data_IF_699741177314
#
_entry.id   IF_699741177314
#
_cell.length_a   1.000
_cell.length_b   1.000
_cell.length_c   1.000
_cell.angle_alpha   90.00
_cell.angle_beta   90.00
_cell.angle_gamma   90.00
#
_symmetry.space_group_name_H-M   'P 1'
#
loop_
_entity.id
_entity.type
_entity.pdbx_description
1 polymer ?
#
# COMPACT_ATOMS: atom_id res chain seq x y z
N UNK A 1 -7.03 15.14 -5.62
CA UNK A 1 -8.41 14.76 -5.31
C UNK A 1 -8.88 13.69 -6.24
N UNK A 2 -9.74 12.91 -5.71
CA UNK A 2 -10.75 11.70 -6.21
C UNK A 2 -11.28 11.48 -7.47
N UNK A 3 -11.82 13.47 -7.36
CA UNK A 3 -12.81 13.34 -8.79
C UNK A 3 -11.71 13.84 -9.71
N UNK A 4 -10.77 13.63 -9.67
CA UNK A 4 -9.57 13.90 -10.70
C UNK A 4 -8.69 12.37 -11.23
N UNK A 5 -8.77 11.92 -10.32
CA UNK A 5 -8.40 10.50 -10.52
C UNK A 5 -9.89 9.73 -11.45
N UNK A 6 -10.64 9.99 -10.76
CA UNK A 6 -11.86 9.61 -11.50
C UNK A 6 -12.04 9.71 -13.00
N UNK A 7 -11.74 10.81 -13.25
CA UNK A 7 -11.59 11.60 -14.62
C UNK A 7 -10.36 11.40 -15.55
N UNK A 8 -9.66 10.82 -14.61
CA UNK A 8 -8.11 10.43 -15.36
C UNK A 8 -8.30 8.78 -16.26
N UNK A 9 -8.41 8.13 -15.00
CA UNK A 9 -8.78 6.42 -14.82
C UNK A 9 -9.99 6.28 -16.15
N UNK A 10 -11.26 6.98 -16.31
CA UNK A 10 -11.92 7.22 -17.53
C UNK A 10 -11.46 7.53 -18.60
N UNK A 11 -10.23 8.65 -18.80
CA UNK A 11 -9.97 8.80 -20.69
C UNK A 11 -8.84 7.97 -20.65
N UNK A 12 -8.04 7.16 -19.60
CA UNK A 12 -7.04 6.38 -20.06
C UNK A 12 -7.49 4.74 -20.25
N UNK A 13 -8.61 4.26 -19.68
CA UNK A 13 -9.50 3.19 -20.13
C UNK A 13 -9.85 3.09 -21.52
N UNK A 14 -10.42 4.13 -21.99
CA UNK A 14 -11.26 4.53 -22.99
C UNK A 14 -10.16 4.32 -24.37
N UNK A 15 -8.78 4.94 -23.79
CA UNK A 15 -7.75 4.65 -24.94
C UNK A 15 -7.05 2.86 -24.68
N UNK A 16 -6.68 2.92 -23.76
CA UNK A 16 -6.17 1.15 -23.11
C UNK A 16 -7.51 0.48 -21.98
N UNK A 17 -8.04 0.02 -22.45
CA UNK A 17 -8.83 -1.24 -21.26
C UNK A 17 -7.93 -1.67 -20.40
N UNK A 18 -7.23 -2.43 -20.70
CA UNK A 18 -6.23 -3.18 -19.47
C UNK A 18 -4.95 -2.05 -19.11
N UNK A 19 -5.29 -0.88 -18.98
CA UNK A 19 -4.43 0.14 -18.23
C UNK A 19 -4.42 -0.26 -16.85
N UNK A 20 -3.36 -0.87 -16.08
CA UNK A 20 -3.44 -1.25 -14.49
C UNK A 20 -2.80 0.39 -14.00
N UNK A 21 -3.67 0.45 -13.22
CA UNK A 21 -3.08 1.59 -12.35
C UNK A 21 -2.61 1.83 -10.42
N UNK A 22 -1.33 1.62 -10.20
CA UNK A 22 -1.29 1.57 -8.96
C UNK A 22 -1.15 3.16 -8.04
N UNK A 23 -1.83 3.02 -6.87
CA UNK A 23 -2.03 4.56 -6.07
C UNK A 23 -0.39 4.15 -4.76
N UNK A 24 -0.01 5.08 -4.99
CA UNK A 24 1.17 5.47 -3.97
C UNK A 24 0.36 5.77 -2.86
N UNK A 25 -0.52 5.44 -2.19
CA UNK A 25 -1.56 5.87 -1.39
C UNK A 25 -2.33 4.92 -0.50
N UNK A 26 -2.89 5.02 0.82
CA UNK A 26 -3.70 3.65 1.15
C UNK A 26 -4.95 4.75 1.66
N UNK A 27 -5.72 4.94 0.56
CA UNK A 27 -7.26 5.66 0.70
C UNK A 27 -8.08 4.83 0.03
N UNK A 28 -8.97 4.28 0.75
CA UNK A 28 -10.04 3.44 0.12
C UNK A 28 -10.68 4.10 -1.10
N UNK A 29 -11.23 5.36 -0.90
CA UNK A 29 -12.13 6.26 -1.86
C UNK A 29 -11.20 6.15 -3.37
N UNK A 30 -9.94 5.98 -2.96
CA UNK A 30 -9.22 5.60 -4.38
C UNK A 30 -9.46 4.35 -5.23
N UNK A 31 -9.47 3.11 -4.23
CA UNK A 31 -9.59 1.95 -4.94
C UNK A 31 -11.37 1.36 -4.97
N UNK A 32 -11.95 2.40 -4.96
CA UNK A 32 -12.97 2.34 -5.32
C UNK A 32 -13.42 2.41 -6.67
N UNK A 33 -12.89 1.46 -7.28
CA UNK A 33 -13.11 1.42 -9.00
C UNK A 33 -12.32 2.24 -9.65
N UNK A 34 -11.53 3.23 -9.16
CA UNK A 34 -10.33 4.23 -10.02
C UNK A 34 -8.88 3.63 -10.08
N UNK A 35 -7.93 3.11 -8.63
CA UNK A 35 -6.98 2.37 -9.04
C UNK A 35 -6.81 1.06 -8.56
N UNK A 36 -6.33 0.34 -9.44
CA UNK A 36 -6.51 -1.28 -9.16
C UNK A 36 -5.55 -2.05 -8.10
N UNK A 37 -4.27 -0.97 -7.62
CA UNK A 37 -3.67 -1.30 -6.16
C UNK A 37 -3.30 -0.01 -5.22
N UNK A 38 -2.66 -0.65 -4.51
CA UNK A 38 -2.56 0.93 -3.65
C UNK A 38 -1.17 0.26 -2.56
N UNK A 39 -0.56 0.88 -2.24
CA UNK A 39 0.86 0.32 -1.16
C UNK A 39 0.28 0.55 -0.27
N UNK A 40 0.25 -0.73 0.72
CA UNK A 40 0.42 -1.46 2.20
C UNK A 40 0.98 -0.31 3.34
N UNK A 41 0.78 0.67 3.25
CA UNK A 41 1.66 1.32 4.36
C UNK A 41 1.13 1.21 5.55
N UNK A 42 -0.31 1.07 5.90
CA UNK A 42 0.65 0.52 7.41
C UNK A 42 0.79 -0.69 7.72
N UNK A 43 0.92 -1.72 7.02
CA UNK A 43 1.21 -3.12 6.80
C UNK A 43 2.89 -3.33 6.50
N UNK A 44 3.27 -1.83 5.88
CA UNK A 44 4.98 -1.87 6.20
C UNK A 44 5.17 -1.26 7.76
N UNK A 45 4.32 -0.64 7.82
CA UNK A 45 5.04 0.24 9.15
C UNK A 45 5.06 -0.90 10.63
N UNK A 46 3.97 -1.80 10.67
CA UNK A 46 3.70 -3.02 11.11
C UNK A 46 4.68 -4.13 11.03
N UNK A 47 5.43 -4.22 9.71
CA UNK A 47 6.71 -5.26 9.23
C UNK A 47 7.73 -4.61 9.71
N UNK A 48 8.22 -3.36 9.89
CA UNK A 48 9.09 -2.71 10.97
C UNK A 48 8.98 -2.67 12.15
N UNK A 49 7.72 -2.63 12.72
CA UNK A 49 7.76 -1.85 14.46
C UNK A 49 8.18 -3.79 15.02
N UNK A 50 7.44 -4.93 14.31
CA UNK A 50 8.13 -6.21 14.22
C UNK A 50 9.49 -6.62 14.46
N UNK A 51 10.17 -5.47 12.89
CA UNK A 51 11.38 -6.60 12.82
C UNK A 51 12.22 -5.69 14.25
N UNK A 52 11.87 -4.59 14.32
CA UNK A 52 12.44 -3.55 15.63
C UNK A 52 11.77 -4.44 17.16
N UNK A 53 11.14 -5.32 17.36
CA UNK A 53 10.64 -6.04 18.69
C UNK A 53 9.73 -4.49 19.24
N UNK A 54 9.31 -3.47 18.59
CA UNK A 54 8.24 -2.66 19.31
C UNK A 54 6.94 -3.22 19.52
N UNK A 55 6.57 -4.04 18.39
CA UNK A 55 5.16 -4.54 18.55
C UNK A 55 5.75 -6.22 17.97
N UNK A 56 4.22 -7.00 18.63
CA UNK A 56 4.38 -8.53 18.35
C UNK A 56 3.54 -8.80 16.97
N UNK A 57 3.72 -9.81 16.29
CA UNK A 57 3.20 -10.66 15.08
C UNK A 57 1.51 -10.02 15.55
N UNK A 58 0.76 -9.98 16.15
CA UNK A 58 -0.70 -10.16 16.63
C UNK A 58 -0.98 -8.42 15.55
N UNK A 59 0.31 -7.66 16.03
CA UNK A 59 -0.34 -6.36 15.17
C UNK A 59 -0.29 -6.17 13.57
N UNK A 60 0.51 -7.18 12.73
CA UNK A 60 0.02 -7.63 11.50
C UNK A 60 -0.85 -8.39 10.87
N UNK A 61 -1.33 -8.72 12.19
CA UNK A 61 -2.97 -9.59 11.72
C UNK A 61 -3.98 -8.97 12.13
N UNK A 62 -3.55 -7.71 13.05
CA UNK A 62 -4.74 -6.84 13.57
C UNK A 62 -4.83 -5.27 11.96
N UNK A 63 -3.28 -5.54 11.11
CA UNK A 63 -3.26 -4.56 9.93
C UNK A 63 -3.97 -5.25 8.62
N UNK A 64 -3.80 -6.40 8.59
CA UNK A 64 -4.30 -7.72 7.51
C UNK A 64 -6.13 -7.46 7.98
N UNK A 65 -6.39 -7.18 8.68
CA UNK A 65 -7.97 -7.22 8.79
C UNK A 65 -8.74 -5.67 8.91
N UNK A 66 -8.04 -4.62 9.31
CA UNK A 66 -8.22 -3.24 8.75
C UNK A 66 -8.03 -2.79 7.34
N UNK A 67 -7.00 -3.53 6.72
CA UNK A 67 -7.23 -3.97 5.06
C UNK A 67 -8.38 -4.38 4.53
N UNK A 68 -8.77 -5.95 4.93
CA UNK A 68 -10.16 -6.68 4.53
C UNK A 68 -11.57 -5.49 5.10
N UNK A 69 -11.43 -4.79 5.94
CA UNK A 69 -12.46 -3.94 6.62
C UNK A 69 -12.92 -2.64 5.62
N UNK A 70 -11.40 -2.42 5.26
CA UNK A 70 -11.74 -0.73 4.75
C UNK A 70 -11.73 -0.87 3.23
N UNK A 71 -11.12 -1.78 2.61
CA UNK A 71 -10.98 -1.57 1.16
C UNK A 71 -11.97 -2.66 0.07
N UNK A 72 -12.09 -1.92 -0.84
CA UNK A 72 -13.08 -2.95 -1.59
C UNK A 72 -11.99 -4.73 -1.96
N UNK A 73 -13.15 -5.57 -2.16
CA UNK A 73 -11.92 -6.67 -1.96
C UNK A 73 -11.48 -7.54 -3.79
N UNK A 74 -12.03 -5.96 -4.51
CA UNK A 74 -10.92 -6.14 -5.58
C UNK A 74 -10.11 -5.22 -5.68
N UNK A 75 -9.35 -4.45 -4.46
CA UNK A 75 -8.75 -3.42 -4.28
C UNK A 75 -7.07 -4.73 -4.48
N UNK A 76 -6.22 -4.33 -4.92
CA UNK A 76 -4.71 -5.11 -4.45
C UNK A 76 -3.62 -4.35 -3.61
N UNK A 77 -3.56 -4.84 -2.85
CA UNK A 77 -2.33 -4.05 -1.57
C UNK A 77 -1.03 -4.91 -2.13
N UNK A 78 -0.65 -3.62 -2.05
CA UNK A 78 1.39 -3.92 -2.71
C UNK A 78 2.02 -3.94 -1.22
N UNK A 79 2.21 -4.84 -0.62
CA UNK A 79 2.99 -5.10 0.50
C UNK A 79 4.73 -4.98 -0.08
N UNK A 80 5.02 -4.63 0.71
CA UNK A 80 6.78 -4.18 0.37
C UNK A 80 7.66 -4.07 1.42
N UNK A 81 8.64 -4.28 1.54
CA UNK A 81 9.79 -4.45 2.22
C UNK A 81 10.69 -2.93 2.30
N UNK A 82 10.73 -2.53 1.09
CA UNK A 82 11.77 -1.09 0.30
C UNK A 82 11.43 -0.80 -0.80
N UNK A 83 11.19 0.49 -0.70
CA UNK A 83 10.97 1.40 -2.01
C UNK A 83 11.80 2.80 -2.04
N UNK A 84 11.68 3.51 -3.02
CA UNK A 84 12.65 4.82 -3.42
C UNK A 84 13.12 5.81 -2.20
N UNK A 85 11.16 5.70 -1.43
CA UNK A 85 10.86 6.97 -0.44
C UNK A 85 11.71 6.48 1.11
N UNK A 86 11.35 5.29 1.02
CA UNK A 86 11.87 4.71 2.71
C UNK A 86 13.43 5.16 2.74
N UNK A 87 14.07 4.52 1.17
CA UNK A 87 15.74 4.08 1.47
C UNK A 87 16.46 5.54 1.34
N UNK A 88 15.36 6.65 0.78
CA UNK A 88 15.85 7.88 0.67
C UNK A 88 16.18 8.88 2.26
N UNK A 89 14.44 8.62 3.33
CA UNK A 89 14.12 8.99 4.40
C UNK A 89 14.47 8.48 5.62
N UNK A 90 14.79 7.19 5.63
CA UNK A 90 14.23 6.33 6.91
C UNK A 90 15.61 5.02 7.08
N UNK A 91 16.16 5.29 6.04
CA UNK A 91 17.40 4.09 5.56
C UNK A 91 17.12 2.71 5.31
N UNK A 92 17.84 1.95 4.79
CA UNK A 92 17.60 0.94 3.72
C UNK A 92 16.71 -0.43 4.71
N UNK A 93 15.97 -1.27 4.54
CA UNK A 93 15.45 -2.09 4.89
C UNK A 93 16.37 -2.63 5.40
N UNK A 94 17.96 -3.27 5.47
CA UNK A 94 18.81 -3.68 6.37
C UNK A 94 19.03 -3.40 7.23
N UNK A 95 19.34 -1.73 7.43
CA UNK A 95 19.12 -0.69 8.65
C UNK A 95 17.79 -0.95 9.06
N UNK A 96 16.71 -1.07 8.89
CA UNK A 96 15.60 -0.63 9.60
C UNK A 96 14.88 -1.97 10.62
N UNK A 97 15.09 -2.95 9.59
CA UNK A 97 14.43 -4.68 9.67
C UNK A 97 15.80 -5.91 10.02
N UNK A 98 17.07 -5.46 9.95
CA UNK A 98 18.30 -6.11 9.80
C UNK A 98 18.47 -7.57 9.62
N UNK A 99 18.41 -8.62 10.18
CA UNK A 99 17.87 -10.38 9.68
C UNK A 99 16.57 -10.55 9.13
N UNK A 100 15.51 -9.49 9.87
CA UNK A 100 14.34 -9.93 9.52
C UNK A 100 13.40 -8.59 8.17
N UNK A 101 14.65 -8.64 7.40
CA UNK A 101 14.20 -7.73 6.04
C UNK A 101 14.21 -8.69 5.09
#
# INVERSE_FOLDING_TARGET
>A
PTDFWAAAKDSLVSLKPEVFLLAEAEKPELNDGIFDAYYAWDFHHKMNAVAQGKENVDSLRASLQRTLDRFSPSAIPMYFTSNHDENSWNGTEFERMGDAA
#
